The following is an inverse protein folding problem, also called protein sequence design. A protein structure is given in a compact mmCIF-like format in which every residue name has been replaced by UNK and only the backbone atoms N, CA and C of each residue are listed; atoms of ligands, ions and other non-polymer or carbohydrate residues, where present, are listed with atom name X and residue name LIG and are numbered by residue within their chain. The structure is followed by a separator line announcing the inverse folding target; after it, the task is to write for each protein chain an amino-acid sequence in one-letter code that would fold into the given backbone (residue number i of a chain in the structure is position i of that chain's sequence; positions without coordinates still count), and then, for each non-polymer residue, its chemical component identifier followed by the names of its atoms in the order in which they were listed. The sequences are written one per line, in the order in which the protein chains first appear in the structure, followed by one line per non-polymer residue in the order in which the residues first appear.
data_IF_213224737157
#
_entry.id   IF_213224737157
#
_cell.length_a   1.000
_cell.length_b   1.000
_cell.length_c   1.000
_cell.angle_alpha   90.00
_cell.angle_beta   90.00
_cell.angle_gamma   90.00
#
_symmetry.space_group_name_H-M   'P 1'
#
loop_
_entity.id
_entity.type
_entity.pdbx_description
1 polymer ?
#
# COMPACT_ATOMS: atom_id res chain seq x y z
N UNK A 1 -22.44 29.36 18.33
CA UNK A 1 -20.79 29.97 17.10
C UNK A 1 -19.72 28.76 18.01
N UNK A 2 -20.16 28.07 19.02
CA UNK A 2 -19.27 26.94 19.66
C UNK A 2 -19.45 25.41 19.12
N UNK A 3 -20.36 25.67 18.70
CA UNK A 3 -21.13 23.49 18.38
C UNK A 3 -20.09 23.57 16.56
N UNK A 4 -20.05 24.72 15.82
CA UNK A 4 -19.30 24.45 14.43
C UNK A 4 -17.68 24.23 14.72
N UNK A 5 -17.18 25.04 15.73
CA UNK A 5 -16.09 24.62 15.95
C UNK A 5 -15.76 23.12 16.51
N UNK A 6 -16.47 22.68 17.40
CA UNK A 6 -16.75 21.36 17.92
C UNK A 6 -16.48 20.40 17.03
N UNK A 7 -17.04 20.63 15.76
CA UNK A 7 -17.57 19.12 14.49
C UNK A 7 -15.93 19.79 13.88
N UNK A 8 -15.78 21.14 13.46
CA UNK A 8 -14.30 21.25 12.63
C UNK A 8 -13.29 20.48 13.35
N UNK A 9 -12.96 20.28 14.41
CA UNK A 9 -12.07 19.90 14.80
C UNK A 9 -12.17 17.91 14.73
N UNK A 10 -13.05 17.51 15.32
CA UNK A 10 -13.61 16.04 14.85
C UNK A 10 -12.90 15.84 13.74
N UNK A 11 -13.94 15.94 12.54
CA UNK A 11 -13.33 16.25 11.44
C UNK A 11 -11.77 16.13 11.26
N UNK A 12 -10.98 17.09 11.23
CA UNK A 12 -9.56 17.37 11.66
C UNK A 12 -8.95 16.13 11.98
N UNK A 13 -9.55 15.60 13.18
CA UNK A 13 -8.63 14.45 13.53
C UNK A 13 -9.00 13.23 12.88
N UNK A 14 -9.94 12.99 12.40
CA UNK A 14 -10.51 11.75 11.59
C UNK A 14 -10.01 11.86 9.85
N UNK A 15 -9.11 12.95 9.67
CA UNK A 15 -8.60 13.11 8.52
C UNK A 15 -7.20 13.26 8.50
N UNK A 16 -6.42 13.32 10.01
CA UNK A 16 -5.26 12.67 10.01
C UNK A 16 -5.20 11.51 10.39
N UNK A 17 -5.46 10.68 11.15
CA UNK A 17 -5.64 9.38 11.10
C UNK A 17 -6.46 8.71 9.66
N UNK A 18 -7.10 9.33 8.83
CA UNK A 18 -6.94 8.75 7.99
C UNK A 18 -5.49 8.69 6.77
N UNK A 19 -4.91 9.67 7.31
CA UNK A 19 -3.69 10.11 5.93
C UNK A 19 -2.47 9.24 6.85
N UNK A 20 -2.81 9.02 8.27
CA UNK A 20 -1.38 7.96 8.84
C UNK A 20 -2.06 6.69 8.17
N UNK A 21 -2.94 6.18 8.61
CA UNK A 21 -3.46 5.11 7.85
C UNK A 21 -3.26 4.60 6.86
N UNK A 22 -3.25 5.45 5.57
CA UNK A 22 -2.94 5.46 4.27
C UNK A 22 -1.05 5.00 4.10
N UNK A 23 -0.76 6.07 5.07
CA UNK A 23 0.77 5.76 4.65
C UNK A 23 1.34 4.29 4.99
N UNK A 24 0.70 4.27 6.22
CA UNK A 24 1.00 2.70 6.76
C UNK A 24 0.66 1.85 6.39
N UNK A 25 -0.97 1.67 5.68
CA UNK A 25 -1.08 1.09 4.62
C UNK A 25 -0.49 0.62 3.45
N UNK A 26 0.22 1.50 2.74
CA UNK A 26 0.88 1.88 2.07
C UNK A 26 2.53 0.97 1.85
N UNK A 27 2.81 1.12 3.53
CA UNK A 27 4.46 0.44 3.45
C UNK A 27 3.61 -1.66 3.58
N UNK A 28 3.06 -1.84 4.39
CA UNK A 28 2.42 -2.64 4.53
C UNK A 28 2.30 -3.39 3.02
N UNK A 29 1.33 -2.95 2.22
CA UNK A 29 1.19 -3.84 1.15
C UNK A 29 2.05 -3.20 0.21
N UNK A 30 3.55 -2.41 0.52
CA UNK A 30 4.33 -2.33 -0.48
C UNK A 30 5.26 -3.89 -0.05
N UNK A 31 5.73 -3.52 1.01
CA UNK A 31 6.16 -5.02 1.80
C UNK A 31 5.62 -6.50 1.71
N UNK A 32 4.57 -6.67 1.58
CA UNK A 32 3.74 -7.25 1.05
C UNK A 32 3.63 -8.31 -0.38
N UNK A 33 3.82 -7.50 -1.44
CA UNK A 33 4.27 -7.27 -2.61
C UNK A 33 5.43 -8.02 -3.13
N UNK A 34 6.42 -7.27 -2.72
CA UNK A 34 8.04 -7.79 -2.28
C UNK A 34 8.07 -9.05 -1.91
N UNK A 35 7.51 -9.22 -0.91
CA UNK A 35 7.28 -10.80 0.10
C UNK A 35 7.03 -12.02 -1.13
N UNK A 36 5.77 -11.54 -1.39
CA UNK A 36 4.80 -12.02 -2.46
C UNK A 36 5.49 -12.59 -3.87
N UNK A 37 6.00 -12.06 -4.67
CA UNK A 37 7.14 -11.57 -5.74
C UNK A 37 8.51 -12.84 -5.19
N UNK A 38 8.90 -12.56 -3.98
CA UNK A 38 10.14 -13.86 -3.72
C UNK A 38 9.58 -15.21 -3.42
N UNK A 39 8.38 -15.40 -2.84
CA UNK A 39 7.80 -16.14 -2.35
C UNK A 39 7.28 -16.77 -3.66
N UNK A 40 7.05 -16.13 -5.13
CA UNK A 40 6.35 -17.06 -6.07
C UNK A 40 7.63 -17.60 -6.66
N UNK A 41 9.05 -16.67 -6.64
CA UNK A 41 10.17 -17.51 -7.13
C UNK A 41 10.72 -18.55 -6.25
N UNK A 42 10.83 -18.76 -4.96
CA UNK A 42 10.83 -19.90 -4.17
C UNK A 42 10.07 -20.94 -4.66
N UNK A 43 8.63 -20.66 -4.76
CA UNK A 43 8.07 -21.69 -5.46
C UNK A 43 7.77 -22.14 -6.67
N UNK A 44 8.69 -21.43 -7.76
CA UNK A 44 9.17 -21.61 -8.96
C UNK A 44 10.45 -22.93 -8.89
N UNK A 45 11.64 -22.41 -8.21
CA UNK A 45 12.85 -22.61 -7.56
C UNK A 45 12.68 -23.74 -7.45
N UNK A 46 11.76 -24.50 -5.99
CA UNK A 46 12.09 -25.61 -5.32
C UNK A 46 11.83 -26.51 -5.96
N UNK A 47 10.37 -26.49 -6.66
CA UNK A 47 10.13 -27.90 -7.81
C UNK A 47 10.94 -27.77 -9.02
N UNK A 48 11.63 -26.65 -9.73
CA UNK A 48 12.62 -26.84 -10.56
C UNK A 48 13.83 -27.87 -10.49
N UNK A 49 14.79 -27.49 -9.09
CA UNK A 49 15.37 -28.14 -8.25
C UNK A 49 15.28 -29.55 -8.38
N UNK A 50 14.16 -29.89 -7.80
CA UNK A 50 13.76 -30.87 -7.76
C UNK A 50 13.26 -31.80 -8.57
N UNK A 51 13.02 -31.31 -9.60
CA UNK A 51 13.08 -32.12 -11.27
C UNK A 51 13.99 -32.20 -12.09
N UNK A 52 15.20 -30.86 -11.80
CA UNK A 52 16.51 -31.77 -11.70
C UNK A 52 16.84 -32.73 -11.30
N UNK A 53 17.00 -32.84 -9.81
CA UNK A 53 17.16 -34.17 -8.96
C UNK A 53 16.86 -35.54 -9.86
N UNK A 54 15.12 -35.22 -10.07
CA UNK A 54 14.61 -36.49 -10.54
C UNK A 54 14.46 -36.70 -11.97
N UNK A 55 14.99 -35.86 -12.78
CA UNK A 55 14.83 -36.02 -14.24
C UNK A 55 14.96 -37.89 -14.65
N UNK A 56 15.71 -38.55 -13.95
CA UNK A 56 15.46 -39.63 -14.39
C UNK A 56 14.15 -40.93 -13.87
N UNK A 57 13.66 -40.24 -12.98
CA UNK A 57 12.40 -41.08 -12.72
C UNK A 57 10.81 -40.13 -12.81
N UNK A 58 11.36 -38.69 -13.76
CA UNK A 58 10.41 -38.38 -14.29
C UNK A 58 9.84 -36.91 -13.62
N UNK A 59 10.65 -36.42 -12.82
CA UNK A 59 10.60 -35.29 -12.45
C UNK A 59 9.71 -35.50 -10.75
N UNK A 60 9.49 -34.06 -9.66
CA UNK A 60 8.36 -34.60 -8.37
C UNK A 60 7.25 -34.66 -9.22
N UNK A 61 6.50 -34.35 -10.23
CA UNK A 61 5.08 -34.35 -10.66
C UNK A 61 4.69 -35.60 -11.08
N UNK A 62 5.73 -36.20 -11.53
CA UNK A 62 5.64 -37.77 -12.16
C UNK A 62 5.88 -38.57 -10.50
N UNK A 63 6.39 -38.19 -9.84
CA UNK A 63 6.50 -38.97 -8.38
C UNK A 63 5.39 -38.83 -7.93
N UNK A 64 5.00 -37.64 -7.58
CA UNK A 64 3.73 -37.52 -6.45
C UNK A 64 2.23 -37.69 -7.13
N UNK A 65 2.34 -38.20 -8.79
CA UNK A 65 1.54 -39.00 -9.43
C UNK A 65 0.16 -37.65 -10.02
N UNK A 66 0.77 -36.26 -9.66
CA UNK A 66 0.34 -35.05 -9.80
C UNK A 66 0.69 -34.48 -11.08
N UNK A 67 -0.37 -33.99 -11.76
CA UNK A 67 -0.27 -33.31 -12.96
C UNK A 67 -0.32 -31.58 -12.97
N UNK A 68 1.07 -30.99 -13.10
CA UNK A 68 1.67 -29.58 -13.16
C UNK A 68 0.83 -28.56 -13.42
N UNK A 69 -0.11 -28.31 -13.18
CA UNK A 69 -1.12 -26.79 -14.39
C UNK A 69 -1.05 -25.82 -13.47
N UNK A 70 -0.06 -25.58 -12.27
CA UNK A 70 -0.20 -24.51 -11.66
C UNK A 70 0.84 -23.25 -12.31
N UNK A 71 -0.34 -22.37 -12.83
CA UNK A 71 0.38 -20.64 -13.49
C UNK A 71 0.35 -19.80 -12.42
N UNK A 72 1.26 -19.72 -11.95
CA UNK A 72 1.49 -18.78 -10.62
C UNK A 72 1.63 -17.11 -11.60
N UNK A 73 0.89 -16.40 -11.71
CA UNK A 73 0.29 -15.04 -11.94
C UNK A 73 1.59 -14.05 -11.22
N UNK A 74 2.40 -13.29 -12.16
CA UNK A 74 3.32 -11.93 -11.39
C UNK A 74 2.23 -10.60 -11.86
N UNK A 75 1.51 -10.32 -10.44
CA UNK A 75 0.73 -9.08 -10.65
C UNK A 75 1.95 -7.96 -9.87
N UNK A 76 3.37 -8.35 -9.19
CA UNK A 76 3.72 -7.54 -8.65
C UNK A 76 3.99 -6.07 -9.40
N UNK A 77 4.15 -5.76 -10.65
CA UNK A 77 4.04 -4.44 -11.26
C UNK A 77 2.96 -3.81 -11.45
N UNK A 78 1.54 -4.27 -11.87
CA UNK A 78 0.61 -3.97 -11.29
C UNK A 78 0.04 -3.36 -9.82
N UNK A 79 0.62 -4.30 -8.91
CA UNK A 79 0.54 -3.87 -7.62
C UNK A 79 1.44 -2.69 -7.36
N UNK A 80 2.65 -2.61 -7.58
CA UNK A 80 3.40 -1.37 -7.28
C UNK A 80 2.57 -0.20 -7.72
N UNK A 81 2.20 -0.23 -9.46
CA UNK A 81 1.55 0.96 -10.27
C UNK A 81 0.30 1.50 -8.99
N UNK A 82 -0.63 0.39 -8.75
CA UNK A 82 -1.80 0.56 -7.91
C UNK A 82 -1.41 1.61 -6.42
N UNK A 83 0.22 0.71 -5.96
CA UNK A 83 0.52 1.77 -4.40
C UNK A 83 1.19 2.81 -4.89
N UNK A 84 1.65 3.47 -6.00
CA UNK A 84 2.36 4.51 -6.32
C UNK A 84 1.28 5.96 -6.57
N UNK A 85 0.08 5.11 -7.56
CA UNK A 85 -1.25 6.12 -7.44
C UNK A 85 -1.88 6.69 -6.07
N UNK A 86 -1.58 5.21 -5.03
CA UNK A 86 -2.42 5.63 -3.87
C UNK A 86 -1.58 6.76 -3.17
N UNK A 87 -0.43 6.61 -2.98
CA UNK A 87 1.12 7.62 -2.58
C UNK A 87 0.80 8.81 -3.26
N UNK A 88 0.72 8.81 -4.25
CA UNK A 88 0.40 10.28 -5.46
C UNK A 88 -0.60 10.89 -4.60
N UNK A 89 -1.85 10.32 -4.76
CA UNK A 89 -2.95 10.80 -4.09
C UNK A 89 -3.07 11.18 -2.40
N UNK A 90 -2.66 10.49 -1.64
CA UNK A 90 -1.85 10.79 -0.38
C UNK A 90 -1.83 12.02 -0.18
N UNK A 91 -0.43 12.46 -0.83
CA UNK A 91 0.13 13.36 -1.24
C UNK A 91 -0.38 14.72 -1.95
N UNK A 92 -0.80 14.16 -2.76
CA UNK A 92 -1.68 15.63 -3.17
C UNK A 92 -2.99 16.41 -2.04
N UNK A 93 -3.42 15.05 -1.39
CA UNK A 93 -4.76 15.69 -0.31
C UNK A 93 -3.15 16.35 0.60
N UNK A 94 -2.59 15.78 1.42
CA UNK A 94 -1.67 16.21 2.34
C UNK A 94 -1.19 18.02 2.13
N UNK A 95 -0.91 17.95 0.46
CA UNK A 95 -0.64 19.12 -0.01
C UNK A 95 -1.62 20.51 -0.04
N UNK A 96 -2.80 20.22 -0.13
CA UNK A 96 -3.80 20.80 -0.09
C UNK A 96 -4.20 21.22 1.16
N UNK A 97 -4.55 20.76 2.33
CA UNK A 97 -4.29 20.76 3.52
C UNK A 97 -3.50 21.64 4.22
N UNK A 98 -2.82 21.31 3.81
CA UNK A 98 -1.18 22.68 4.43
C UNK A 98 -1.61 23.83 3.69
N UNK A 99 -1.94 23.59 1.98
CA UNK A 99 -2.16 25.04 1.33
C UNK A 99 -3.27 25.85 2.77
N UNK A 100 -4.31 25.13 2.42
CA UNK A 100 -5.73 25.66 3.22
C UNK A 100 -5.01 25.84 4.65
N UNK A 101 -4.90 25.50 5.38
CA UNK A 101 -4.08 25.59 6.74
C UNK A 101 -3.53 27.52 6.94
N UNK A 102 -2.45 27.47 5.87
CA UNK A 102 -1.52 28.09 5.50
C UNK A 102 -2.27 29.39 5.25
N UNK A 103 -3.38 29.26 4.43
CA UNK A 103 -4.55 30.35 3.48
C UNK A 103 -5.14 31.08 4.67
N UNK A 104 -6.05 30.22 5.26
CA UNK A 104 -6.52 30.51 6.72
C UNK A 104 -5.77 31.44 8.14
N UNK A 105 -4.60 30.89 8.07
CA UNK A 105 -3.58 31.23 8.98
C UNK A 105 -3.06 33.16 8.44
N UNK A 106 -2.98 32.74 7.13
CA UNK A 106 -2.48 34.12 6.58
C UNK A 106 -3.92 35.53 6.45
N UNK A 107 -5.06 34.72 6.45
CA UNK A 107 -6.54 35.33 6.07
C UNK A 107 -6.97 35.95 7.66
N UNK A 108 -6.15 35.17 8.70
CA UNK A 108 -6.52 35.60 9.84
C UNK A 108 -5.80 36.36 11.06
N UNK A 109 -4.88 36.37 9.94
CA UNK A 109 -3.32 37.17 10.85
C UNK A 109 -3.56 38.67 11.07
N UNK A 110 -4.65 39.58 10.64
CA UNK A 110 -4.88 40.87 10.56
C UNK A 110 -6.17 40.94 11.92
N UNK A 111 -6.82 39.81 12.51
CA UNK A 111 -7.47 40.23 13.10
C UNK A 111 -7.46 40.28 14.26
N UNK A 112 -7.72 41.17 15.32
CA UNK A 112 -7.41 41.42 16.25
C UNK A 112 -7.61 40.03 17.28
N UNK A 113 -6.72 39.89 18.56
CA UNK A 113 -7.15 38.66 19.52
C UNK A 113 -8.25 38.80 20.33
N UNK A 114 -9.50 38.26 19.92
CA UNK A 114 -11.01 38.59 20.62
C UNK A 114 -10.18 37.99 22.25
N UNK A 115 -9.88 38.23 23.12
CA UNK A 115 -10.38 38.12 24.13
C UNK A 115 -11.21 37.50 24.84
#
# INVERSE_FOLDING_TARGET
MCAAVAYGTKINQLSNLLEELANDTIKVLNSISYEMAQNRIMSLQNPMALDYLLASQGGIYALTGRESCAYIDDEFQTQQKGLNSIEREVKEWKRQKESSSSWWSWLTSWLPNQT
#
